data_IF_458461896618
#
_entry.id   IF_458461896618
#
_cell.length_a   1.000
_cell.length_b   1.000
_cell.length_c   1.000
_cell.angle_alpha   90.00
_cell.angle_beta   90.00
_cell.angle_gamma   90.00
#
_symmetry.space_group_name_H-M   'P 1'
#
loop_
_entity.id
_entity.type
_entity.pdbx_description
1 polymer ?
#
# COMPACT_ATOMS: atom_id res chain seq x y z
N UNK A 1 -0.59 7.13 36.83
CA UNK A 1 -0.31 5.41 36.19
C UNK A 1 0.33 5.89 34.41
N UNK A 2 1.69 4.90 35.02
CA UNK A 2 2.58 4.91 33.56
C UNK A 2 1.91 5.20 32.40
N UNK A 3 0.57 4.59 31.86
CA UNK A 3 -0.49 4.30 30.60
C UNK A 3 -0.58 5.62 30.44
N UNK A 4 -1.64 6.41 31.52
CA UNK A 4 -1.83 7.75 31.06
C UNK A 4 -0.70 8.78 30.79
N UNK A 5 0.34 8.34 31.67
CA UNK A 5 1.12 9.40 31.21
C UNK A 5 1.72 9.22 29.70
N UNK A 6 1.96 8.13 29.19
CA UNK A 6 2.36 8.07 27.73
C UNK A 6 1.22 8.54 26.43
N UNK A 7 0.08 8.76 27.35
CA UNK A 7 -1.30 8.92 26.20
C UNK A 7 -0.95 10.48 26.32
N UNK A 8 -0.50 11.25 27.27
CA UNK A 8 -0.43 12.46 27.12
C UNK A 8 1.10 13.27 26.59
N UNK A 9 1.94 11.97 26.08
CA UNK A 9 3.33 12.75 25.80
C UNK A 9 3.37 12.51 24.24
N UNK A 10 4.20 13.44 23.54
CA UNK A 10 4.05 13.90 22.22
C UNK A 10 4.12 12.70 21.73
N UNK A 11 3.52 12.63 20.21
CA UNK A 11 3.53 11.34 19.16
C UNK A 11 4.03 11.87 18.19
N UNK A 12 5.54 11.20 17.63
CA UNK A 12 6.07 11.94 16.65
C UNK A 12 5.58 11.41 15.25
N UNK A 13 5.83 12.59 14.00
CA UNK A 13 5.09 11.85 12.74
C UNK A 13 6.17 11.22 12.33
N UNK A 14 6.22 9.42 11.81
CA UNK A 14 6.98 9.00 11.52
C UNK A 14 7.00 9.12 10.32
N UNK A 15 8.23 9.12 9.17
CA UNK A 15 7.86 9.11 7.95
C UNK A 15 8.06 7.29 7.49
N UNK A 16 7.41 7.09 6.30
CA UNK A 16 7.16 5.81 5.83
C UNK A 16 8.45 5.73 5.30
N UNK A 17 9.17 4.54 5.57
CA UNK A 17 10.91 4.03 4.90
C UNK A 17 10.51 2.75 4.68
N UNK A 18 9.85 3.10 2.99
CA UNK A 18 9.84 1.62 2.48
C UNK A 18 11.16 1.28 1.83
N UNK A 19 12.02 0.43 1.38
CA UNK A 19 13.02 0.15 0.75
C UNK A 19 12.51 0.07 -0.81
N UNK A 20 11.36 -0.54 -1.05
CA UNK A 20 10.30 -0.85 -2.79
C UNK A 20 10.75 0.70 -3.60
N UNK A 21 10.35 2.08 -2.32
CA UNK A 21 10.18 2.96 -3.01
C UNK A 21 11.74 3.58 -3.60
N UNK A 22 13.10 3.01 -2.65
CA UNK A 22 14.32 3.17 -3.16
C UNK A 22 14.70 2.38 -4.33
N UNK A 23 14.09 1.28 -4.26
CA UNK A 23 14.61 0.51 -5.54
C UNK A 23 14.28 0.98 -6.89
N UNK A 24 12.90 2.11 -6.75
CA UNK A 24 12.08 2.35 -7.82
C UNK A 24 13.06 3.72 -8.47
N UNK A 25 13.63 4.20 -7.81
CA UNK A 25 15.05 5.47 -7.82
C UNK A 25 16.01 4.73 -9.39
N UNK A 26 15.95 3.42 -8.93
CA UNK A 26 17.01 3.12 -9.83
C UNK A 26 16.18 1.85 -10.83
N UNK A 27 14.76 2.19 -11.33
CA UNK A 27 13.85 1.59 -12.46
C UNK A 27 15.20 1.90 -13.63
N UNK A 28 15.01 0.67 -14.39
CA UNK A 28 15.61 -0.01 -15.65
C UNK A 28 14.66 -0.94 -16.98
N UNK A 29 14.93 -0.29 -17.74
CA UNK A 29 14.04 -1.44 -18.79
C UNK A 29 14.71 -2.99 -18.12
N UNK A 30 16.06 -3.26 -18.05
CA UNK A 30 16.27 -4.43 -17.24
C UNK A 30 15.59 -4.81 -15.67
N UNK A 31 14.92 -4.09 -15.24
CA UNK A 31 14.68 -4.89 -14.03
C UNK A 31 13.04 -4.31 -13.54
N UNK A 32 12.40 -3.51 -14.74
CA UNK A 32 11.25 -3.66 -14.96
C UNK A 32 9.83 -4.83 -14.45
N UNK A 33 10.48 -5.47 -15.10
CA UNK A 33 9.13 -6.73 -14.89
C UNK A 33 9.85 -7.09 -13.46
N UNK A 34 10.96 -7.46 -13.19
CA UNK A 34 11.20 -7.83 -11.55
C UNK A 34 10.83 -6.70 -10.62
N UNK A 35 10.54 -5.41 -10.94
CA UNK A 35 10.02 -4.46 -9.80
C UNK A 35 8.06 -4.84 -10.14
N UNK A 36 7.71 -4.85 -10.92
CA UNK A 36 6.20 -5.33 -11.51
C UNK A 36 5.92 -5.98 -10.60
N UNK A 37 6.17 -7.30 -10.81
CA UNK A 37 6.63 -8.54 -10.19
C UNK A 37 6.15 -8.42 -8.42
N UNK A 38 7.53 -7.60 -7.97
CA UNK A 38 7.61 -7.10 -6.24
C UNK A 38 6.04 -6.45 -5.83
N UNK A 39 5.77 -5.34 -7.05
CA UNK A 39 4.44 -4.52 -6.23
C UNK A 39 3.01 -5.42 -6.89
N UNK A 40 3.17 -6.21 -7.45
CA UNK A 40 1.98 -7.40 -7.96
C UNK A 40 1.85 -8.14 -6.60
N UNK A 41 2.88 -8.52 -5.75
CA UNK A 41 3.02 -9.58 -4.72
C UNK A 41 2.05 -8.80 -4.03
N UNK A 42 2.88 -7.48 -3.75
CA UNK A 42 2.49 -6.63 -2.14
C UNK A 42 0.82 -6.09 -2.61
N UNK A 43 0.28 -5.83 -3.43
CA UNK A 43 -1.23 -5.44 -3.81
C UNK A 43 -2.03 -6.65 -3.54
N UNK A 44 -1.02 -8.00 -3.75
CA UNK A 44 -1.91 -8.96 -3.26
C UNK A 44 -2.76 -9.13 -1.91
N UNK A 45 -1.25 -9.02 -0.85
CA UNK A 45 -0.98 -8.71 0.14
C UNK A 45 -2.03 -8.01 0.73
N UNK A 46 -1.98 -6.60 0.68
CA UNK A 46 -2.68 -5.70 1.20
C UNK A 46 -4.41 -6.16 0.42
N UNK A 47 -4.77 -6.39 -0.56
CA UNK A 47 -6.06 -7.28 -0.57
C UNK A 47 -6.70 -8.02 0.23
N UNK A 48 -5.72 -9.14 0.80
CA UNK A 48 -5.67 -9.99 2.05
C UNK A 48 -5.77 -9.58 3.07
N UNK A 49 -5.29 -8.38 3.62
CA UNK A 49 -5.48 -7.37 4.69
C UNK A 49 -6.45 -6.49 4.89
N UNK A 50 -6.93 -5.88 3.64
CA UNK A 50 -8.00 -4.87 3.49
C UNK A 50 -9.44 -6.15 3.45
N UNK A 51 -9.63 -7.30 2.98
CA UNK A 51 -10.75 -7.86 3.40
C UNK A 51 -10.60 -8.53 4.68
N UNK A 52 -9.61 -8.76 5.77
CA UNK A 52 -9.94 -8.73 7.01
C UNK A 52 -10.37 -7.47 7.18
N UNK A 53 -9.83 -6.41 7.76
CA UNK A 53 -10.02 -5.18 7.84
C UNK A 53 -11.50 -4.76 7.92
N UNK A 54 -12.58 -5.21 6.63
CA UNK A 54 -13.53 -5.00 6.21
C UNK A 54 -14.00 -6.10 6.95
N UNK A 55 -14.23 -7.05 7.35
CA UNK A 55 -14.76 -7.98 7.97
C UNK A 55 -14.77 -7.71 9.52
N UNK A 56 -13.70 -7.29 9.75
CA UNK A 56 -13.27 -6.83 11.51
C UNK A 56 -14.66 -5.43 11.45
N UNK A 57 -14.64 -4.74 10.54
CA UNK A 57 -15.45 -3.34 10.70
C UNK A 57 -17.20 -3.83 10.40
N UNK A 58 -17.03 -4.91 9.75
CA UNK A 58 -18.90 -5.42 9.07
C UNK A 58 -18.89 -6.25 10.48
N UNK A 59 -18.11 -6.29 11.38
CA UNK A 59 -18.86 -7.45 12.48
C UNK A 59 -18.81 -7.04 13.90
N UNK A 60 -17.96 -5.76 13.85
CA UNK A 60 -17.56 -4.90 15.46
C UNK A 60 -18.33 -3.64 15.37
N UNK A 61 -18.02 -2.73 14.63
CA UNK A 61 -17.72 -1.22 14.32
C UNK A 61 -19.38 -0.71 13.41
N UNK A 62 -20.35 -1.24 13.04
CA UNK A 62 -21.33 -1.23 12.05
C UNK A 62 -22.04 0.53 12.66
N UNK A 63 -21.77 1.01 13.79
CA UNK A 63 -22.46 2.14 14.43
C UNK A 63 -21.64 3.01 15.58
N UNK A 64 -20.50 3.41 14.57
CA UNK A 64 -18.93 3.88 15.43
C UNK A 64 -19.78 4.92 16.19
N UNK A 65 -20.52 6.10 16.07
CA UNK A 65 -21.14 6.73 17.02
C UNK A 65 -21.72 6.20 18.31
N UNK A 66 -22.28 5.32 18.33
CA UNK A 66 -22.82 4.56 19.45
C UNK A 66 -21.79 3.66 20.18
N UNK A 67 -20.73 3.55 19.57
CA UNK A 67 -19.71 2.80 20.28
C UNK A 67 -19.66 3.32 21.63
N UNK A 68 -19.08 2.60 22.63
CA UNK A 68 -17.72 2.94 24.14
C UNK A 68 -16.85 3.60 23.38
N UNK A 69 -16.37 4.70 24.60
CA UNK A 69 -15.01 5.49 23.70
C UNK A 69 -13.82 5.20 23.54
N UNK A 70 -13.39 3.75 24.39
CA UNK A 70 -12.24 3.24 23.91
C UNK A 70 -12.36 1.91 22.10
N UNK A 71 -13.67 1.90 22.14
CA UNK A 71 -13.79 1.02 20.42
C UNK A 71 -13.77 2.34 19.82
N UNK A 72 -14.12 3.29 19.89
CA UNK A 72 -14.11 4.49 19.45
C UNK A 72 -12.42 4.81 18.67
N UNK A 73 -11.87 4.68 19.39
CA UNK A 73 -10.42 4.69 19.48
C UNK A 73 -9.75 3.13 18.34
N UNK A 74 -10.19 2.27 18.69
CA UNK A 74 -9.79 1.30 17.99
C UNK A 74 -10.63 1.22 16.42
N UNK A 75 -11.76 1.80 16.27
CA UNK A 75 -12.38 2.03 15.30
C UNK A 75 -11.34 2.99 14.09
N UNK A 76 -11.00 4.10 15.04
CA UNK A 76 -10.38 5.02 13.94
C UNK A 76 -9.00 4.54 13.67
N UNK A 77 -8.16 4.14 14.50
CA UNK A 77 -6.83 2.51 13.86
C UNK A 77 -7.24 2.54 12.76
N UNK A 78 -8.25 1.50 12.75
CA UNK A 78 -8.97 0.37 12.20
C UNK A 78 -9.13 0.99 10.87
N UNK A 79 -10.07 2.39 10.66
CA UNK A 79 -10.32 3.38 9.58
C UNK A 79 -8.74 3.68 8.55
N UNK A 80 -8.46 4.23 9.61
CA UNK A 80 -6.92 4.73 9.22
C UNK A 80 -6.05 3.74 8.32
N UNK A 81 -6.04 2.08 8.97
CA UNK A 81 -5.64 1.08 8.45
C UNK A 81 -6.48 0.93 6.93
N UNK A 82 -7.38 1.22 6.64
CA UNK A 82 -8.19 0.64 5.69
C UNK A 82 -7.85 1.88 4.54
N UNK A 83 -8.26 2.89 5.25
CA UNK A 83 -8.01 4.12 3.70
C UNK A 83 -6.35 4.20 3.28
N UNK A 84 -5.64 3.57 4.31
CA UNK A 84 -4.02 3.61 3.70
C UNK A 84 -4.10 2.36 2.82
N UNK A 85 -4.69 1.17 3.66
CA UNK A 85 -4.46 0.49 2.67
C UNK A 85 -5.31 0.33 0.79
N UNK A 86 -6.15 1.08 0.90
CA UNK A 86 -7.24 1.43 -0.62
C UNK A 86 -6.19 2.53 -1.39
N UNK A 87 -5.42 3.45 -0.75
CA UNK A 87 -4.80 4.09 -1.00
C UNK A 87 -3.43 3.78 -1.56
N UNK A 88 -2.72 2.37 -1.02
CA UNK A 88 -1.76 1.39 -1.32
C UNK A 88 -2.14 1.15 -2.41
N UNK A 89 -3.55 0.60 -2.57
CA UNK A 89 -4.02 -0.61 -3.66
C UNK A 89 -3.37 0.37 -5.02
N UNK A 90 -4.35 1.77 -5.13
CA UNK A 90 -4.70 2.48 -6.36
C UNK A 90 -3.30 3.05 -6.24
N UNK A 91 -2.41 3.13 -5.84
CA UNK A 91 -0.36 2.93 -6.06
C UNK A 91 -0.11 2.12 -6.91
N UNK A 92 -0.19 1.12 -6.28
CA UNK A 92 -0.17 -0.24 -6.80
C UNK A 92 -0.23 -0.53 -8.83
N UNK A 93 -2.15 -0.20 -8.34
CA UNK A 93 -2.46 0.02 -9.86
C UNK A 93 -1.63 0.72 -11.02
N UNK A 94 -1.50 2.11 -10.42
CA UNK A 94 -0.93 2.48 -11.34
C UNK A 94 0.46 2.21 -11.29
N UNK A 95 1.34 1.94 -10.68
CA UNK A 95 2.73 1.66 -10.62
C UNK A 95 2.91 0.27 -11.63
N UNK A 96 1.99 -0.44 -12.05
CA UNK A 96 1.46 -1.65 -12.74
C UNK A 96 1.71 -1.18 -13.84
N UNK A 97 0.37 -0.04 -14.23
CA UNK A 97 0.29 0.67 -15.71
C UNK A 97 1.29 0.86 -16.22
N UNK A 98 1.92 1.58 -15.41
CA UNK A 98 3.07 2.55 -15.83
C UNK A 98 4.66 1.71 -16.30
N UNK A 99 4.21 1.00 -15.41
CA UNK A 99 5.92 -0.07 -15.60
C UNK A 99 5.66 -1.78 -16.67
N UNK A 100 4.15 -1.42 -17.48
CA UNK A 100 3.52 -2.09 -18.63
C UNK A 100 3.97 -1.93 -19.69
N UNK A 101 4.24 -0.09 -19.69
CA UNK A 101 4.35 0.55 -20.76
C UNK A 101 5.87 0.30 -21.22
N UNK A 102 7.00 0.31 -20.16
CA UNK A 102 7.84 -0.05 -20.26
C UNK A 102 8.48 -1.12 -21.06
N UNK A 103 7.77 -2.30 -20.57
CA UNK A 103 8.06 -3.57 -21.00
C UNK A 103 7.28 -3.51 -22.96
N UNK A 104 7.01 -2.68 -23.05
CA UNK A 104 5.78 -2.35 -24.29
C UNK A 104 6.90 -2.03 -25.06
N UNK A 105 7.92 -0.71 -24.98
CA UNK A 105 8.71 0.06 -25.21
C UNK A 105 10.17 -0.93 -25.50
N UNK A 106 10.08 -1.91 -25.10
CA UNK A 106 11.45 -2.48 -24.81
C UNK A 106 11.47 -3.29 -26.14
N UNK A 107 9.75 -4.10 -26.15
CA UNK A 107 9.76 -5.23 -27.41
C UNK A 107 9.83 -4.21 -28.64
N UNK A 108 9.61 -3.54 -28.77
CA UNK A 108 9.49 -2.41 -29.59
C UNK A 108 10.78 -2.17 -30.34
N UNK A 109 11.24 -1.56 -29.17
CA UNK A 109 12.93 -1.70 -29.77
C UNK A 109 14.15 -2.98 -30.05
N UNK A 110 14.22 -3.72 -29.98
CA UNK A 110 14.37 -5.17 -29.96
C UNK A 110 13.86 -5.69 -31.42
N UNK A 111 12.72 -5.14 -31.71
CA UNK A 111 12.63 -5.40 -33.14
C UNK A 111 12.88 -4.92 -34.16
N UNK A 112 13.11 -3.68 -33.76
CA UNK A 112 13.82 -2.47 -34.83
C UNK A 112 15.42 -2.94 -35.00
N UNK A 113 15.99 -3.17 -33.82
CA UNK A 113 17.43 -3.67 -34.97
C UNK A 113 17.59 -4.73 -35.10
N UNK A 114 16.88 -6.09 -35.22
CA UNK A 114 16.80 -7.33 -35.60
C UNK A 114 16.38 -7.11 -37.21
N UNK A 115 16.48 -6.04 -37.31
CA UNK A 115 15.79 -5.79 -39.04
C UNK A 115 16.73 -4.55 -39.41
N UNK A 116 17.43 -4.62 -39.26
CA UNK A 116 18.80 -3.77 -40.12
C UNK A 116 20.14 -4.26 -40.01
#
# INVERSE_FOLDING_TARGET
DALAAWVFDTTKTRPAKDELMIKLYNLSEDNASHLAAEIADRRQEMMRLLYLYEKIRLRHYDDPPALPTRHKGVYLALMAGITQGEQFLAWCDQALELLAGIEAGAGMQKKKVKKA
#
